data_IF_760238219696
#
_entry.id   IF_760238219696
#
_cell.length_a   1.000
_cell.length_b   1.000
_cell.length_c   1.000
_cell.angle_alpha   90.00
_cell.angle_beta   90.00
_cell.angle_gamma   90.00
#
_symmetry.space_group_name_H-M   'P 1'
#
loop_
_entity.id
_entity.type
_entity.pdbx_description
1 polymer ?
#
# COMPACT_ATOMS: atom_id res chain seq x y z
N UNK A 1 34.21 -0.34 55.56
CA UNK A 1 34.31 0.57 54.44
C UNK A 1 34.59 0.17 52.97
N UNK A 2 35.08 -1.04 52.70
CA UNK A 2 35.37 -1.24 51.41
C UNK A 2 34.14 -1.77 50.96
N UNK A 3 32.93 -2.48 50.98
CA UNK A 3 31.92 -2.99 50.44
C UNK A 3 30.93 -1.37 49.88
N UNK A 4 30.82 -0.52 50.61
CA UNK A 4 30.23 0.70 50.12
C UNK A 4 30.70 1.27 48.78
N UNK A 5 32.73 1.37 49.16
CA UNK A 5 33.22 1.96 48.17
C UNK A 5 33.09 1.13 46.74
N UNK A 6 32.83 -0.24 46.80
CA UNK A 6 33.00 -0.81 45.56
C UNK A 6 31.68 -0.50 44.97
N UNK A 7 30.31 -0.69 45.72
CA UNK A 7 29.33 -0.50 45.24
C UNK A 7 29.22 0.93 44.38
N UNK A 8 29.55 2.13 45.17
CA UNK A 8 30.28 3.01 44.58
C UNK A 8 30.81 3.25 43.23
N UNK A 9 31.45 2.44 43.53
CA UNK A 9 32.06 2.62 42.13
C UNK A 9 31.35 1.80 40.89
N UNK A 10 30.50 0.30 41.18
CA UNK A 10 29.69 -0.52 39.94
C UNK A 10 28.60 0.93 40.36
N UNK A 11 28.12 1.45 40.61
CA UNK A 11 26.93 2.71 40.08
C UNK A 11 27.34 3.49 39.37
N UNK A 12 28.36 4.38 39.29
CA UNK A 12 29.34 5.12 38.49
C UNK A 12 29.94 4.35 37.33
N UNK A 13 29.96 3.21 36.93
CA UNK A 13 30.43 2.42 35.92
C UNK A 13 29.05 2.19 34.98
N UNK A 14 28.02 1.91 35.69
CA UNK A 14 26.92 1.59 35.29
C UNK A 14 26.19 2.69 35.04
N UNK A 15 26.25 4.03 35.38
CA UNK A 15 25.57 5.08 34.86
C UNK A 15 26.36 5.93 33.52
N UNK A 16 28.05 5.39 33.58
CA UNK A 16 28.51 5.86 32.54
C UNK A 16 28.44 5.02 31.34
N UNK A 17 27.71 3.83 31.42
CA UNK A 17 27.45 2.78 30.52
C UNK A 17 25.95 3.22 30.11
N UNK A 18 24.69 3.41 30.87
CA UNK A 18 23.58 3.83 30.60
C UNK A 18 23.65 5.37 30.01
N UNK A 19 24.24 6.63 30.55
CA UNK A 19 24.93 7.54 29.40
C UNK A 19 25.64 7.45 27.87
N UNK A 20 26.67 6.85 28.00
CA UNK A 20 26.76 6.36 26.65
C UNK A 20 25.81 5.52 25.33
N UNK A 21 24.96 5.14 26.22
CA UNK A 21 23.95 4.05 25.46
C UNK A 21 23.00 5.14 24.99
N UNK A 22 22.27 6.27 26.27
CA UNK A 22 21.76 7.82 25.73
C UNK A 22 22.22 8.59 24.51
N UNK A 23 23.37 8.86 24.78
CA UNK A 23 24.33 9.40 23.30
C UNK A 23 24.05 8.76 22.40
N UNK A 24 24.50 7.41 22.07
CA UNK A 24 24.28 6.31 20.97
C UNK A 24 22.89 6.66 20.36
N UNK A 25 21.91 6.63 21.31
CA UNK A 25 20.88 6.50 20.77
C UNK A 25 20.15 7.87 20.23
N UNK A 26 20.50 9.09 20.79
CA UNK A 26 20.44 10.42 20.49
C UNK A 26 21.14 10.83 19.37
N UNK A 27 22.53 10.50 18.94
CA UNK A 27 22.95 10.37 18.13
C UNK A 27 22.59 9.77 16.72
N UNK A 28 21.96 8.63 17.18
CA UNK A 28 21.26 7.73 15.89
C UNK A 28 20.00 8.40 15.71
N UNK A 29 19.05 8.83 16.65
CA UNK A 29 17.92 9.76 15.76
C UNK A 29 18.55 11.10 15.54
N UNK A 30 19.30 11.87 16.10
CA UNK A 30 19.76 13.24 15.05
C UNK A 30 20.10 12.96 13.80
N UNK A 31 20.81 11.58 13.71
CA UNK A 31 21.25 11.32 12.22
C UNK A 31 19.77 11.22 11.54
N UNK A 32 19.52 10.17 12.15
CA UNK A 32 17.74 9.53 11.06
C UNK A 32 16.96 11.44 10.89
N UNK A 33 17.06 11.85 11.90
CA UNK A 33 16.39 13.23 11.89
C UNK A 33 16.86 13.98 10.33
N UNK A 34 17.80 14.20 10.81
CA UNK A 34 18.45 15.48 9.70
C UNK A 34 18.25 14.34 7.79
N UNK A 35 18.15 13.54 7.90
CA UNK A 35 17.80 12.46 6.82
C UNK A 35 16.46 12.40 6.93
N UNK A 36 15.74 12.64 7.21
CA UNK A 36 13.82 12.55 7.11
C UNK A 36 14.04 12.33 5.83
N UNK A 37 12.94 11.39 4.97
CA UNK A 37 12.56 11.66 3.91
C UNK A 37 11.18 12.81 4.09
N UNK A 38 11.54 14.09 3.66
CA UNK A 38 10.18 14.56 3.15
C UNK A 38 9.42 15.35 2.69
N UNK A 39 9.37 13.89 1.39
CA UNK A 39 8.68 14.79 0.28
C UNK A 39 7.87 15.82 0.16
N UNK A 40 7.26 16.66 -0.91
CA UNK A 40 6.16 17.56 -0.71
C UNK A 40 5.02 17.16 -0.73
N UNK A 41 4.26 18.11 -0.68
CA UNK A 41 2.16 17.30 -0.30
C UNK A 41 2.33 17.10 -1.43
N UNK A 42 2.59 17.70 -2.84
CA UNK A 42 1.74 17.45 -4.15
C UNK A 42 3.73 17.19 -4.79
N UNK A 43 3.57 15.91 -5.47
CA UNK A 43 4.52 16.25 -6.30
C UNK A 43 4.36 15.72 -7.69
N UNK A 44 4.72 16.70 -8.77
CA UNK A 44 3.98 16.21 -10.08
C UNK A 44 5.24 15.67 -11.20
N UNK A 45 4.62 14.17 -11.35
CA UNK A 45 5.30 13.02 -11.73
C UNK A 45 5.24 13.59 -13.71
N UNK A 46 6.44 13.21 -13.69
CA UNK A 46 6.46 13.38 -15.77
C UNK A 46 5.54 12.46 -16.14
N UNK A 47 5.23 13.29 -17.49
CA UNK A 47 3.85 12.35 -18.16
C UNK A 47 4.98 12.40 -19.69
N UNK A 48 5.17 11.40 -20.43
CA UNK A 48 5.15 11.31 -21.78
C UNK A 48 4.25 11.01 -22.71
N UNK A 49 4.13 11.65 -23.95
CA UNK A 49 3.43 11.82 -24.87
C UNK A 49 1.70 12.84 -25.14
N UNK A 50 1.11 12.19 -25.91
CA UNK A 50 -0.40 13.27 -25.81
C UNK A 50 -1.04 12.55 -25.16
N UNK A 51 -2.18 13.08 -24.11
CA UNK A 51 -3.36 12.85 -23.51
C UNK A 51 -4.38 12.23 -24.69
N UNK A 52 -4.78 11.19 -24.58
CA UNK A 52 -5.87 10.12 -25.16
C UNK A 52 -6.96 10.55 -24.43
N UNK A 53 -8.66 10.64 -25.20
CA UNK A 53 -9.93 9.85 -24.56
C UNK A 53 -9.59 8.40 -24.26
N UNK A 54 -9.74 8.11 -23.06
CA UNK A 54 -10.17 6.48 -22.36
C UNK A 54 -11.30 6.34 -22.98
N UNK A 55 -11.36 4.83 -23.32
CA UNK A 55 -12.47 4.01 -23.60
C UNK A 55 -13.71 4.44 -22.15
N UNK A 56 -14.93 4.36 -22.92
CA UNK A 56 -15.99 4.30 -21.46
C UNK A 56 -16.18 2.83 -20.94
N UNK A 57 -15.73 1.87 -21.13
CA UNK A 57 -15.75 0.44 -20.79
C UNK A 57 -13.60 0.16 -20.50
N UNK A 58 -14.07 0.16 -19.12
CA UNK A 58 -12.30 -0.24 -18.73
C UNK A 58 -12.48 -1.22 -17.82
N UNK A 59 -11.08 -2.27 -18.00
CA UNK A 59 -11.02 -2.95 -16.57
C UNK A 59 -9.55 -2.67 -16.23
N UNK A 60 -9.83 -2.43 -14.94
CA UNK A 60 -8.58 -2.22 -13.72
C UNK A 60 -8.48 -3.11 -12.70
N UNK A 61 -6.95 -3.48 -12.13
CA UNK A 61 -6.85 -4.29 -11.19
C UNK A 61 -5.78 -3.52 -10.14
N UNK A 62 -6.06 -4.04 -9.18
CA UNK A 62 -5.30 -2.99 -7.64
C UNK A 62 -4.44 -4.20 -7.04
N UNK A 63 -3.08 -4.66 -7.37
CA UNK A 63 -2.23 -5.42 -6.76
C UNK A 63 -1.22 -5.30 -5.56
N UNK A 64 -1.72 -5.09 -4.30
CA UNK A 64 -0.57 -4.58 -3.47
C UNK A 64 0.42 -6.09 -3.63
N UNK A 65 1.92 -6.12 -3.85
CA UNK A 65 2.73 -7.05 -4.44
C UNK A 65 3.34 -7.52 -2.90
N UNK A 66 3.25 -6.63 -1.88
CA UNK A 66 4.10 -7.09 -0.41
C UNK A 66 5.39 -7.31 -0.73
N UNK A 67 5.94 -6.21 -1.83
CA UNK A 67 7.57 -6.30 -2.69
C UNK A 67 7.61 -7.09 -2.43
N UNK A 68 7.06 -8.30 -3.44
CA UNK A 68 7.60 -9.26 -3.72
C UNK A 68 7.88 -10.32 -2.27
N UNK A 69 7.82 -9.98 -1.14
CA UNK A 69 9.25 -10.58 0.33
C UNK A 69 7.52 -11.01 0.91
N UNK A 70 6.46 -11.58 0.79
CA UNK A 70 5.54 -11.79 1.89
C UNK A 70 4.54 -12.96 1.27
N UNK A 71 5.79 -14.19 0.07
CA UNK A 71 4.73 -14.75 -0.30
C UNK A 71 4.38 -16.00 0.87
N UNK A 72 3.73 -17.37 0.51
CA UNK A 72 3.44 -18.14 1.37
C UNK A 72 3.98 -18.16 2.64
N UNK A 73 5.20 -19.12 2.72
CA UNK A 73 6.55 -19.21 3.02
C UNK A 73 6.41 -18.67 4.27
N UNK A 74 6.79 -17.22 3.54
CA UNK A 74 6.98 -15.87 5.29
C UNK A 74 6.34 -15.73 6.34
N UNK A 75 6.79 -15.75 7.35
CA UNK A 75 6.04 -14.92 8.84
C UNK A 75 7.24 -13.88 8.75
N UNK A 76 6.40 -12.90 9.05
CA UNK A 76 6.86 -11.46 9.01
C UNK A 76 6.86 -10.83 10.85
N UNK A 77 8.20 -10.28 10.96
CA UNK A 77 8.40 -9.83 12.63
C UNK A 77 7.53 -8.48 12.66
N UNK A 78 7.25 -7.77 12.23
CA UNK A 78 5.87 -6.72 13.00
C UNK A 78 4.54 -7.24 12.94
N UNK A 79 4.19 -8.58 12.48
CA UNK A 79 3.05 -9.40 12.85
C UNK A 79 3.33 -10.62 13.67
N UNK A 80 4.59 -10.60 14.53
CA UNK A 80 4.38 -11.87 15.23
C UNK A 80 5.08 -12.90 14.64
N UNK A 81 5.85 -12.61 13.55
CA UNK A 81 6.61 -13.84 12.77
C UNK A 81 7.97 -13.51 13.27
N UNK A 82 8.77 -14.43 12.56
CA UNK A 82 10.11 -14.49 12.89
C UNK A 82 11.40 -13.81 12.09
N UNK A 83 10.51 -13.62 10.50
CA UNK A 83 11.54 -13.12 9.51
C UNK A 83 11.72 -11.97 9.14
N UNK A 84 12.60 -11.57 9.09
CA UNK A 84 12.85 -9.95 8.34
C UNK A 84 12.77 -9.98 7.27
N UNK A 85 12.87 -10.86 6.50
CA UNK A 85 12.84 -11.10 5.05
C UNK A 85 13.24 -12.46 4.36
N UNK A 86 13.02 -12.81 3.10
CA UNK A 86 12.79 -14.05 2.46
C UNK A 86 14.00 -14.50 2.25
N UNK A 87 14.72 -15.60 2.40
CA UNK A 87 16.07 -16.00 1.31
C UNK A 87 16.10 -15.69 0.13
N UNK A 88 17.31 -15.16 -0.79
CA UNK A 88 17.50 -14.80 -1.67
C UNK A 88 16.72 -15.53 -2.90
N UNK A 89 17.21 -17.06 -2.41
CA UNK A 89 16.14 -17.91 -3.78
C UNK A 89 14.64 -17.78 -3.84
N UNK A 90 14.52 -17.82 -2.61
CA UNK A 90 12.57 -17.21 -2.37
C UNK A 90 12.41 -16.34 -2.98
N UNK A 91 13.06 -15.07 -2.64
CA UNK A 91 12.42 -13.77 -2.86
C UNK A 91 12.51 -13.93 -4.64
N UNK A 92 13.24 -14.29 -5.25
CA UNK A 92 13.42 -14.83 -6.65
C UNK A 92 12.18 -15.44 -7.43
N UNK A 93 11.80 -16.71 -6.15
CA UNK A 93 10.51 -17.25 -6.45
C UNK A 93 9.00 -16.21 -6.72
N UNK A 94 9.29 -15.51 -5.61
CA UNK A 94 7.74 -14.55 -5.79
C UNK A 94 8.23 -13.37 -6.24
N UNK A 95 9.15 -13.00 -6.91
CA UNK A 95 9.52 -11.68 -8.27
C UNK A 95 8.98 -12.35 -9.27
N UNK A 96 9.26 -13.78 -9.71
CA UNK A 96 8.77 -14.23 -10.86
C UNK A 96 7.12 -14.89 -10.73
N UNK A 97 6.78 -15.15 -9.60
CA UNK A 97 5.97 -15.14 -9.19
C UNK A 97 4.30 -14.25 -9.64
N UNK A 98 5.23 -12.99 -9.00
CA UNK A 98 4.48 -11.65 -9.37
C UNK A 98 4.15 -11.15 -10.77
N UNK A 99 5.54 -11.39 -11.36
CA UNK A 99 5.41 -10.85 -12.58
C UNK A 99 4.47 -11.72 -13.57
N UNK A 100 4.55 -13.07 -13.52
CA UNK A 100 3.71 -14.27 -14.19
C UNK A 100 2.14 -13.67 -13.57
N UNK A 101 1.94 -13.41 -12.52
CA UNK A 101 0.46 -12.81 -12.36
C UNK A 101 0.46 -11.59 -12.70
N UNK A 102 1.08 -10.77 -12.63
CA UNK A 102 0.93 -9.62 -13.91
C UNK A 102 0.47 -9.59 -14.79
N UNK A 103 1.55 -10.32 -16.18
CA UNK A 103 1.06 -11.09 -17.09
C UNK A 103 -0.61 -11.25 -17.26
N UNK A 104 -1.19 -11.64 -16.19
CA UNK A 104 -2.52 -12.66 -16.64
C UNK A 104 -3.32 -11.62 -17.03
N UNK A 105 -3.27 -10.05 -16.24
CA UNK A 105 -3.81 -8.38 -16.17
C UNK A 105 -3.10 -7.83 -17.58
N UNK A 106 -2.17 -8.23 -18.46
CA UNK A 106 -1.91 -7.64 -19.45
C UNK A 106 -2.93 -6.90 -20.30
N UNK A 107 -3.70 -7.99 -20.74
CA UNK A 107 -5.15 -7.30 -21.75
C UNK A 107 -5.37 -6.00 -20.75
N UNK A 108 -5.87 -5.73 -19.31
CA UNK A 108 -6.32 -4.45 -18.58
C UNK A 108 -5.82 -2.93 -18.84
N UNK A 109 -6.80 -1.92 -19.01
CA UNK A 109 -6.24 -0.78 -18.75
C UNK A 109 -5.21 -0.48 -18.18
N UNK A 110 -5.10 -0.78 -16.88
CA UNK A 110 -4.73 -0.59 -15.48
C UNK A 110 -4.67 -0.91 -14.48
N UNK A 111 -3.08 -1.14 -14.28
CA UNK A 111 -2.70 -1.57 -12.74
C UNK A 111 -1.96 -0.75 -12.16
N UNK A 112 -2.83 -0.98 -10.34
CA UNK A 112 -2.31 0.21 -9.26
C UNK A 112 -1.79 -1.50 -8.19
N UNK A 113 -0.71 -0.66 -8.45
CA UNK A 113 0.38 -1.49 -7.68
C UNK A 113 0.74 -0.90 -6.54
N UNK A 114 1.05 -1.81 -5.30
CA UNK A 114 1.28 -1.44 -4.01
C UNK A 114 2.50 -1.76 -3.22
N UNK A 115 3.28 -0.97 -2.33
CA UNK A 115 4.74 -1.97 -2.12
C UNK A 115 5.96 -2.37 -3.23
N UNK A 116 5.85 -1.53 -4.12
CA UNK A 116 6.83 -2.04 -5.23
C UNK A 116 8.09 -1.45 -4.12
N UNK A 117 9.38 -2.00 -3.92
CA UNK A 117 10.75 -2.00 -4.08
C UNK A 117 11.41 -1.61 -4.82
N UNK A 118 12.01 -0.28 -5.11
CA UNK A 118 12.86 0.10 -5.60
C UNK A 118 14.34 -0.04 -5.36
N UNK A 119 14.54 -0.12 -4.33
CA UNK A 119 16.16 -0.32 -3.56
C UNK A 119 15.50 -0.35 -2.10
N UNK A 120 15.41 -1.92 -1.58
CA UNK A 120 15.39 -2.27 -0.33
C UNK A 120 15.86 -2.99 0.38
N UNK A 121 16.55 -3.45 1.46
CA UNK A 121 17.39 -4.82 1.55
C UNK A 121 16.30 -5.74 2.21
N UNK A 122 15.00 -5.25 2.35
CA UNK A 122 14.25 -6.85 2.55
C UNK A 122 13.96 -7.14 1.56
N UNK A 123 14.36 -6.67 0.52
CA UNK A 123 13.89 -7.91 -1.06
C UNK A 123 15.33 -7.62 -1.76
N UNK A 124 16.54 -7.77 -0.49
CA UNK A 124 17.84 -8.16 -1.24
C UNK A 124 18.02 -6.52 -2.50
N UNK A 125 17.50 -5.67 -2.31
CA UNK A 125 18.32 -4.62 -3.07
C UNK A 125 17.84 -4.56 -4.74
N UNK A 126 16.78 -5.52 -4.20
CA UNK A 126 16.17 -5.80 -5.98
C UNK A 126 15.55 -4.82 -6.44
N UNK A 127 15.26 -4.10 -7.50
CA UNK A 127 14.58 -3.00 -8.12
C UNK A 127 13.31 -3.19 -9.13
N UNK A 128 12.55 -3.59 -8.45
CA UNK A 128 10.91 -4.09 -8.84
C UNK A 128 10.42 -3.49 -9.23
N UNK A 129 10.44 -2.05 -9.24
CA UNK A 129 10.11 -0.78 -10.18
C UNK A 129 10.45 -0.83 -11.67
N UNK A 130 11.85 -1.22 -11.87
CA UNK A 130 12.67 -1.33 -13.12
C UNK A 130 12.37 -2.69 -13.35
N UNK A 131 12.28 -4.05 -12.61
CA UNK A 131 11.85 -5.44 -13.27
C UNK A 131 10.31 -5.43 -14.10
N UNK A 132 9.59 -4.68 -13.04
CA UNK A 132 7.67 -4.87 -13.77
C UNK A 132 7.74 -3.79 -14.94
N UNK A 133 8.28 -2.34 -14.56
CA UNK A 133 8.84 -1.21 -16.01
C UNK A 133 9.15 -1.71 -17.62
N UNK A 134 10.55 -2.64 -17.34
CA UNK A 134 10.94 -3.32 -18.20
C UNK A 134 9.88 -4.37 -18.90
N UNK A 135 9.28 -4.90 -18.16
CA UNK A 135 8.71 -6.11 -18.59
C UNK A 135 7.32 -5.65 -19.12
N UNK A 136 6.58 -4.08 -19.11
CA UNK A 136 5.35 -4.06 -19.26
C UNK A 136 5.73 -2.35 -19.86
N UNK A 137 6.83 -2.84 -20.71
CA UNK A 137 7.17 -1.46 -21.47
C UNK A 137 6.17 -0.72 -22.73
N UNK A 138 5.31 -1.22 -22.57
CA UNK A 138 4.15 -0.66 -23.52
C UNK A 138 3.23 -0.44 -23.00
N UNK A 139 3.32 -0.45 -21.63
CA UNK A 139 2.55 0.87 -20.35
C UNK A 139 3.19 2.04 -20.09
N UNK A 140 2.50 3.30 -20.07
CA UNK A 140 2.81 4.30 -19.35
C UNK A 140 3.17 3.68 -17.78
N UNK A 141 4.49 4.14 -17.18
CA UNK A 141 4.24 4.32 -15.64
C UNK A 141 5.12 5.23 -14.75
N UNK A 142 3.82 5.37 -13.58
CA UNK A 142 4.08 6.88 -13.09
C UNK A 142 4.31 6.17 -11.43
N UNK A 143 4.80 6.25 -10.62
CA UNK A 143 5.68 5.59 -9.61
C UNK A 143 5.69 6.67 -8.48
N UNK A 144 4.98 6.67 -7.61
CA UNK A 144 5.07 7.95 -6.28
C UNK A 144 5.55 6.97 -5.10
N UNK A 145 6.71 7.94 -4.93
CA UNK A 145 7.34 6.97 -3.89
C UNK A 145 6.67 7.56 -2.22
N UNK A 146 6.41 6.48 -1.47
CA UNK A 146 5.51 6.76 0.02
C UNK A 146 6.91 6.00 0.90
N UNK A 147 7.72 5.80 0.87
CA UNK A 147 8.76 5.61 1.38
C UNK A 147 10.29 5.29 1.37
N UNK A 148 11.08 5.76 2.68
CA UNK A 148 12.26 5.68 2.38
C UNK A 148 13.28 6.28 3.82
N UNK A 149 13.29 5.28 4.25
CA UNK A 149 14.16 5.72 5.70
C UNK A 149 15.09 3.93 6.14
N UNK A 150 15.79 4.07 6.98
CA UNK A 150 16.78 3.40 7.53
C UNK A 150 16.10 2.66 8.66
N UNK A 151 15.74 1.15 8.84
CA UNK A 151 14.48 0.32 9.89
C UNK A 151 15.37 0.16 10.95
N UNK A 152 15.53 -0.03 12.38
CA UNK A 152 16.61 -0.51 12.91
C UNK A 152 16.48 -2.22 13.28
N UNK A 153 15.11 -2.18 13.08
CA UNK A 153 14.37 -3.47 13.54
C UNK A 153 14.48 -4.41 12.57
N UNK A 154 14.52 -5.69 13.22
CA UNK A 154 15.01 -6.53 14.43
C UNK A 154 16.36 -5.92 15.25
N UNK A 155 16.89 -5.50 16.08
CA UNK A 155 18.37 -5.02 15.89
C UNK A 155 19.50 -6.09 16.07
N UNK A 156 19.36 -6.97 15.58
CA UNK A 156 19.74 -8.56 15.28
C UNK A 156 20.13 -9.09 13.65
N UNK A 157 18.65 -8.25 13.24
CA UNK A 157 18.68 -8.19 11.65
C UNK A 157 17.62 -7.17 11.28
N UNK A 158 18.41 -6.08 11.13
CA UNK A 158 17.32 -4.57 10.90
C UNK A 158 16.94 -4.82 9.40
N UNK A 159 15.49 -4.52 9.31
CA UNK A 159 14.87 -4.89 7.95
C UNK A 159 15.45 -3.55 7.18
N UNK A 160 16.87 -2.49 7.87
CA UNK A 160 17.29 -1.69 6.97
C UNK A 160 17.12 -0.68 5.92
N UNK A 161 17.92 -0.58 4.99
CA UNK A 161 16.84 0.76 3.67
C UNK A 161 16.34 0.05 3.40
N UNK A 162 15.28 0.68 3.09
CA UNK A 162 13.46 0.60 2.20
C UNK A 162 13.90 2.33 1.59
N UNK A 163 13.31 1.83 -0.04
CA UNK A 163 12.61 2.98 -0.73
C UNK A 163 11.47 2.09 -1.69
N UNK A 164 10.74 2.37 -1.52
CA UNK A 164 9.37 1.92 -2.10
C UNK A 164 8.33 2.94 -2.45
N UNK A 165 7.40 2.60 -2.88
CA UNK A 165 5.80 3.48 -3.61
C UNK A 165 4.76 3.08 -4.37
N UNK A 166 4.20 3.39 -4.75
CA UNK A 166 3.29 3.45 -5.46
C UNK A 166 3.30 2.87 -6.91
N UNK A 167 2.64 2.19 -8.09
CA UNK A 167 2.91 2.59 -9.19
C UNK A 167 2.02 2.05 -9.46
N UNK A 168 1.54 3.09 -10.72
CA UNK A 168 0.63 2.87 -11.72
C UNK A 168 0.73 2.93 -12.85
N UNK A 169 0.78 1.67 -13.57
CA UNK A 169 0.71 1.50 -15.21
C UNK A 169 -0.59 1.23 -16.15
N UNK A 170 -0.33 1.58 -17.04
CA UNK A 170 -1.17 2.37 -17.93
C UNK A 170 -1.42 2.06 -19.62
N UNK A 171 -2.63 1.58 -19.98
CA UNK A 171 -2.19 1.81 -21.25
C UNK A 171 -2.45 2.93 -22.54
N UNK A 172 -3.25 3.61 -20.94
CA UNK A 172 -3.65 5.36 -21.85
C UNK A 172 -2.45 6.29 -21.14
N UNK A 173 -2.22 7.27 -21.87
CA UNK A 173 -1.32 8.43 -21.69
C UNK A 173 -2.06 9.48 -20.61
N UNK A 174 -2.64 9.87 -19.41
CA UNK A 174 -2.92 10.75 -18.85
C UNK A 174 -2.31 12.31 -19.29
N UNK A 175 -3.49 13.25 -18.96
CA UNK A 175 -3.34 14.20 -18.86
C UNK A 175 -2.18 15.15 -17.57
N UNK A 176 -2.47 14.41 -16.63
CA UNK A 176 -1.43 14.72 -15.24
C UNK A 176 -1.72 13.47 -14.50
N UNK A 177 0.07 13.09 -13.82
CA UNK A 177 0.06 12.92 -12.62
C UNK A 177 0.55 13.02 -11.63
N UNK A 178 0.03 12.79 -10.19
CA UNK A 178 0.29 13.20 -9.02
C UNK A 178 0.13 12.71 -7.87
N UNK A 179 1.49 12.46 -7.15
CA UNK A 179 2.06 12.26 -5.93
C UNK A 179 1.19 13.20 -5.32
N UNK A 180 0.10 12.36 -4.46
CA UNK A 180 -0.47 13.69 -3.23
C UNK A 180 -0.07 13.01 -1.52
N UNK A 181 0.47 13.82 -0.65
CA UNK A 181 0.83 13.10 0.63
C UNK A 181 -0.42 13.58 1.20
N UNK A 182 -0.47 12.02 2.24
CA UNK A 182 -1.74 12.24 3.35
C UNK A 182 -1.30 13.16 4.24
N UNK A 183 -1.77 14.28 4.75
CA UNK A 183 -1.82 15.00 5.80
C UNK A 183 -1.72 14.57 7.34
N UNK A 184 -1.45 12.85 7.27
CA UNK A 184 -1.18 12.68 8.34
C UNK A 184 -0.20 11.53 8.67
N UNK A 185 -0.08 11.06 9.66
CA UNK A 185 1.53 9.54 10.18
C UNK A 185 2.07 10.05 11.05
N UNK A 186 2.58 9.07 11.67
CA UNK A 186 3.42 8.74 13.03
C UNK A 186 4.12 9.92 13.60
N UNK A 187 3.91 9.98 14.99
CA UNK A 187 4.99 11.20 15.59
C UNK A 187 6.55 11.20 15.70
N UNK A 188 7.57 11.94 16.05
CA UNK A 188 8.93 11.42 16.51
C UNK A 188 8.83 10.47 17.42
N UNK A 189 9.49 9.72 17.64
CA UNK A 189 10.12 9.48 16.57
C UNK A 189 10.26 8.35 15.70
N UNK A 190 8.81 7.65 15.89
CA UNK A 190 8.47 6.96 14.67
C UNK A 190 8.51 7.12 13.55
N UNK A 191 7.71 8.44 13.32
CA UNK A 191 8.31 9.22 11.59
C UNK A 191 8.81 8.93 10.48
N UNK A 192 10.39 8.54 11.69
CA UNK A 192 11.63 8.58 10.54
C UNK A 192 11.80 6.99 10.27
N UNK A 193 11.10 5.99 10.74
CA UNK A 193 11.42 4.69 10.42
C UNK A 193 10.26 4.06 9.55
N UNK A 194 8.82 4.85 9.76
CA UNK A 194 7.47 4.96 9.11
C UNK A 194 7.50 5.34 7.49
N UNK A 195 6.68 4.82 6.96
CA UNK A 195 6.01 5.46 5.24
C UNK A 195 5.60 6.44 5.59
N UNK A 196 5.74 7.81 4.37
CA UNK A 196 5.45 8.65 3.88
C UNK A 196 4.21 8.59 3.35
N UNK A 197 2.93 7.98 4.05
CA UNK A 197 1.94 7.38 2.98
C UNK A 197 1.46 8.95 2.18
N UNK A 198 1.02 8.27 1.29
CA UNK A 198 -0.15 9.31 -0.26
C UNK A 198 -0.65 8.26 -0.63
N UNK A 199 -1.18 8.66 -1.92
CA UNK A 199 -1.91 8.28 -2.49
C UNK A 199 -1.79 9.11 -4.00
N UNK A 200 -1.50 7.96 -5.33
CA UNK A 200 -0.81 8.77 -6.77
C UNK A 200 -2.54 9.00 -6.92
N UNK A 201 -2.34 9.72 -7.70
CA UNK A 201 -3.43 10.70 -8.79
C UNK A 201 -3.06 10.42 -10.03
N UNK A 202 -3.57 9.78 -11.32
CA UNK A 202 -3.98 10.11 -12.96
C UNK A 202 -4.76 11.02 -13.28
N UNK A 203 -5.30 11.54 -14.40
CA UNK A 203 -6.21 11.80 -14.79
C UNK A 203 -6.24 11.67 -15.70
N UNK A 204 -7.12 11.32 -16.95
CA UNK A 204 -7.29 10.99 -17.92
C UNK A 204 -8.40 11.67 -18.90
N UNK A 205 -8.17 12.18 -20.29
CA UNK A 205 -9.41 12.74 -20.54
C UNK A 205 -10.01 11.47 -20.56
N UNK A 206 -11.52 11.91 -20.91
CA UNK A 206 -12.58 10.73 -20.76
C UNK A 206 -13.80 11.28 -21.85
N UNK A 207 -14.69 10.65 -22.24
CA UNK A 207 -16.09 11.14 -23.07
C UNK A 207 -16.51 12.18 -22.44
N UNK A 208 -17.74 13.07 -22.88
CA UNK A 208 -18.93 13.73 -22.40
C UNK A 208 -17.70 15.01 -21.74
N UNK A 209 -16.17 15.26 -22.04
CA UNK A 209 -15.66 16.48 -21.70
C UNK A 209 -15.33 16.49 -20.19
N UNK A 210 -15.29 15.30 -19.98
CA UNK A 210 -14.72 15.18 -18.57
C UNK A 210 -13.56 14.44 -18.29
N UNK A 211 -13.32 14.48 -17.02
CA UNK A 211 -12.01 13.15 -16.75
C UNK A 211 -12.07 12.39 -15.91
N UNK A 212 -11.61 11.03 -16.22
CA UNK A 212 -11.61 10.22 -15.07
C UNK A 212 -10.38 10.44 -14.28
N UNK A 213 -10.46 10.77 -12.95
CA UNK A 213 -9.86 10.63 -11.66
C UNK A 213 -9.77 9.53 -11.27
N UNK A 214 -7.97 8.81 -11.55
CA UNK A 214 -7.81 7.32 -11.43
C UNK A 214 -6.80 7.28 -9.80
N UNK A 215 -7.10 6.88 -8.70
CA UNK A 215 -6.14 7.08 -7.60
C UNK A 215 -5.45 5.76 -7.33
N UNK A 216 -4.23 5.55 -7.12
CA UNK A 216 -4.05 4.29 -6.21
C UNK A 216 -3.62 4.71 -4.78
N UNK A 217 -3.81 4.00 -4.48
CA UNK A 217 -3.90 4.35 -2.99
C UNK A 217 -3.11 3.26 -2.16
N UNK A 218 -2.92 3.61 -0.72
CA UNK A 218 -2.12 2.77 0.10
C UNK A 218 -1.97 2.86 1.57
N UNK A 219 -3.38 2.65 2.18
CA UNK A 219 -3.30 3.64 3.76
C UNK A 219 -2.96 2.77 4.45
N UNK A 220 -2.73 3.64 5.94
CA UNK A 220 -2.25 3.30 6.91
C UNK A 220 -2.51 2.10 7.96
N UNK A 221 -1.77 0.99 7.69
CA UNK A 221 -1.83 -0.47 8.46
C UNK A 221 -1.67 -0.21 9.67
N UNK A 222 -1.76 -1.52 10.54
CA UNK A 222 -2.16 -1.69 12.13
C UNK A 222 -3.02 -0.83 13.16
N UNK A 223 -3.04 -1.51 13.92
CA UNK A 223 -4.28 -0.89 14.63
C UNK A 223 -3.86 0.60 15.80
N UNK A 224 -2.42 1.05 15.74
CA UNK A 224 -1.98 2.02 16.26
C UNK A 224 -2.22 3.46 15.33
N UNK A 225 -2.61 2.95 14.26
CA UNK A 225 -2.48 3.72 13.06
C UNK A 225 -4.60 4.35 12.88
N UNK A 226 -5.49 4.18 13.71
CA UNK A 226 -6.88 4.25 13.55
C UNK A 226 -7.42 6.04 13.12
N UNK A 227 -6.20 7.13 14.14
CA UNK A 227 -6.59 8.18 13.77
C UNK A 227 -5.71 8.74 12.99
N UNK A 228 -4.74 8.08 12.35
CA UNK A 228 -4.12 8.34 11.04
C UNK A 228 -4.87 8.04 9.79
N UNK A 229 -5.76 6.87 9.83
CA UNK A 229 -6.33 6.70 8.84
C UNK A 229 -7.69 7.65 8.26
N UNK A 230 -8.40 7.86 10.33
CA UNK A 230 -9.65 8.67 9.85
C UNK A 230 -9.05 10.37 8.94
N UNK A 231 -8.06 10.64 9.04
CA UNK A 231 -7.88 11.55 8.62
C UNK A 231 -6.96 11.58 6.83
N UNK A 232 -7.03 10.44 6.62
CA UNK A 232 -6.36 10.07 5.42
C UNK A 232 -8.16 9.78 4.68
N UNK A 233 -9.30 9.08 5.50
CA UNK A 233 -10.35 8.92 4.80
C UNK A 233 -10.80 9.98 4.79
N UNK A 234 -10.72 10.86 5.43
CA UNK A 234 -11.17 12.44 5.26
C UNK A 234 -10.91 13.12 3.74
N UNK A 235 -9.54 12.81 3.92
CA UNK A 235 -8.49 13.53 2.94
C UNK A 235 -9.11 12.82 1.15
N UNK A 236 -9.46 11.56 1.34
CA UNK A 236 -9.83 11.18 0.02
C UNK A 236 -11.68 11.40 -0.48
N UNK A 237 -12.75 11.32 0.94
CA UNK A 237 -13.44 11.75 0.51
C UNK A 237 -13.61 13.43 0.34
N UNK A 238 -12.74 14.20 0.65
CA UNK A 238 -12.63 15.67 0.59
C UNK A 238 -12.44 15.49 -1.36
N UNK A 239 -11.52 14.77 -1.80
CA UNK A 239 -11.36 14.46 -2.84
C UNK A 239 -12.20 13.94 -3.87
N UNK A 240 -12.56 13.02 -3.17
CA UNK A 240 -14.34 12.08 -4.07
C UNK A 240 -15.10 13.41 -4.25
N UNK A 241 -15.36 14.14 -3.62
CA UNK A 241 -16.52 15.29 -3.48
C UNK A 241 -15.96 16.70 -4.43
N UNK A 242 -14.92 16.74 -4.37
CA UNK A 242 -14.34 17.65 -5.21
C UNK A 242 -14.37 17.50 -6.58
N UNK A 243 -13.54 16.49 -6.70
CA UNK A 243 -13.85 15.86 -8.46
C UNK A 243 -14.78 15.45 -8.69
N UNK A 244 -15.79 14.68 -8.13
CA UNK A 244 -17.51 14.26 -8.81
C UNK A 244 -18.35 16.08 -8.77
N UNK A 245 -18.14 16.54 -8.10
CA UNK A 245 -18.97 18.29 -8.20
C UNK A 245 -18.63 19.08 -9.95
N UNK A 246 -16.86 18.35 -9.74
CA UNK A 246 -16.77 18.91 -11.60
C UNK A 246 -17.49 18.30 -12.51
N UNK A 247 -17.92 17.01 -12.12
CA UNK A 247 -18.29 16.53 -12.81
C UNK A 247 -17.33 15.56 -13.67
N UNK A 248 -16.55 15.59 -12.96
CA UNK A 248 -15.38 13.87 -13.02
C UNK A 248 -16.10 12.64 -13.02
N UNK A 249 -15.47 11.56 -13.23
CA UNK A 249 -15.16 10.00 -13.01
C UNK A 249 -14.15 10.04 -11.80
N UNK A 250 -14.38 9.31 -10.54
CA UNK A 250 -13.69 9.23 -9.37
C UNK A 250 -13.52 7.77 -9.34
N UNK A 251 -12.31 7.39 -9.38
CA UNK A 251 -12.19 5.85 -9.00
C UNK A 251 -10.91 5.91 -8.54
N UNK A 252 -11.44 4.73 -6.96
CA UNK A 252 -10.04 4.78 -6.16
C UNK A 252 -10.14 3.56 -5.77
N UNK A 253 -8.72 3.22 -6.18
CA UNK A 253 -8.22 1.57 -5.94
C UNK A 253 -7.10 1.40 -5.17
N UNK A 254 -7.01 -0.08 -4.50
CA UNK A 254 -5.51 0.17 -3.67
C UNK A 254 -6.01 -1.03 -2.42
N UNK A 255 -4.73 -0.67 -1.62
CA UNK A 255 -4.96 -1.29 -0.49
C UNK A 255 -5.62 -0.59 0.69
N UNK A 256 -6.64 -0.50 1.36
CA UNK A 256 -7.32 0.43 1.91
C UNK A 256 -6.91 0.01 3.53
N UNK A 257 -6.34 -0.73 4.35
CA UNK A 257 -5.94 -1.47 5.52
C UNK A 257 -7.31 -1.66 6.56
N UNK A 258 -8.86 -1.53 6.06
CA UNK A 258 -9.43 -1.53 6.58
C UNK A 258 -10.59 -2.31 5.65
N UNK A 259 -11.72 -2.82 6.43
CA UNK A 259 -12.84 -3.65 5.75
C UNK A 259 -13.33 -2.38 5.34
N UNK A 260 -14.19 -2.44 4.22
CA UNK A 260 -15.39 -1.73 3.59
C UNK A 260 -16.64 -1.84 4.43
N UNK A 261 -17.53 -0.92 4.31
CA UNK A 261 -19.17 -0.83 4.86
C UNK A 261 -19.64 -2.01 3.87
N UNK A 262 -19.89 -3.31 5.03
CA UNK A 262 -21.00 -3.74 4.34
C UNK A 262 -20.32 -5.76 4.08
N UNK A 263 -18.70 -5.67 4.72
CA UNK A 263 -17.98 -6.50 4.95
C UNK A 263 -18.62 -7.89 5.65
N UNK A 264 -19.31 -8.68 4.88
CA UNK A 264 -19.47 -10.07 5.97
C UNK A 264 -18.43 -11.30 5.41
N UNK A 265 -17.93 -11.62 6.74
CA UNK A 265 -17.24 -12.92 6.99
C UNK A 265 -18.03 -14.19 6.90
N UNK A 266 -19.42 -14.17 6.26
CA UNK A 266 -20.37 -15.14 6.18
C UNK A 266 -20.10 -15.51 5.12
N UNK A 267 -20.24 -14.49 4.09
CA UNK A 267 -20.25 -14.67 2.85
C UNK A 267 -18.62 -15.32 2.21
N UNK A 268 -17.79 -15.28 2.88
CA UNK A 268 -15.97 -15.98 2.21
C UNK A 268 -15.70 -17.22 2.08
N UNK A 269 -15.58 -17.52 1.35
CA UNK A 269 -15.39 -19.38 0.61
C UNK A 269 -14.98 -20.07 2.05
N UNK A 270 -15.50 -21.34 2.36
CA UNK A 270 -15.04 -21.89 3.25
C UNK A 270 -13.03 -22.20 3.78
N UNK A 271 -11.98 -22.13 2.88
CA UNK A 271 -11.18 -21.97 2.85
C UNK A 271 -10.34 -20.75 3.67
N UNK A 272 -11.09 -19.75 3.86
CA UNK A 272 -10.79 -18.60 4.77
C UNK A 272 -10.81 -18.55 5.97
N UNK A 273 -10.27 -18.42 6.80
CA UNK A 273 -10.20 -18.07 8.62
C UNK A 273 -10.84 -16.91 8.47
N UNK A 274 -11.62 -15.50 8.92
CA UNK A 274 -11.95 -14.22 8.55
C UNK A 274 -11.77 -13.65 9.77
N UNK A 275 -11.05 -12.91 9.77
CA UNK A 275 -10.68 -11.50 10.79
C UNK A 275 -11.26 -9.90 10.25
N UNK A 276 -11.96 -9.34 10.71
CA UNK A 276 -12.39 -8.10 10.52
C UNK A 276 -10.84 -6.92 11.39
N UNK A 277 -11.24 -5.82 10.82
CA UNK A 277 -9.83 -4.91 11.23
C UNK A 277 -10.96 -4.00 11.97
N UNK A 278 -10.19 -3.58 12.93
CA UNK A 278 -10.73 -2.84 13.76
C UNK A 278 -10.14 -1.16 14.05
N UNK A 279 -10.64 0.01 13.51
CA UNK A 279 -12.46 -0.08 13.44
C UNK A 279 -12.37 0.12 11.82
N UNK A 280 -13.49 -0.46 11.12
CA UNK A 280 -13.70 -0.47 9.62
C UNK A 280 -13.72 0.38 9.36
N UNK A 281 -13.89 0.96 7.97
CA UNK A 281 -14.12 2.21 7.08
C UNK A 281 -15.90 2.50 7.89
N UNK A 282 -15.76 3.66 8.42
CA UNK A 282 -17.00 4.66 8.93
C UNK A 282 -18.48 4.00 7.83
N UNK A 283 -19.60 4.26 8.29
CA UNK A 283 -20.32 3.61 7.37
C UNK A 283 -21.00 5.31 6.75
N UNK A 284 -20.91 6.31 7.11
CA UNK A 284 -20.93 8.04 6.96
C UNK A 284 -19.79 8.11 5.77
N UNK A 285 -18.66 7.31 5.42
CA UNK A 285 -17.65 7.32 4.40
C UNK A 285 -18.09 8.26 3.49
N UNK A 286 -18.77 6.99 2.85
CA UNK A 286 -19.23 7.16 1.47
C UNK A 286 -20.47 8.02 1.08
N UNK A 287 -20.15 9.21 0.15
CA UNK A 287 -21.17 10.41 -0.06
C UNK A 287 -22.23 9.50 -0.91
N UNK A 288 -23.42 9.70 -1.08
CA UNK A 288 -24.95 9.40 -1.43
C UNK A 288 -24.25 9.36 -2.76
N UNK A 289 -24.76 7.58 -3.55
CA UNK A 289 -24.82 7.04 -4.56
C UNK A 289 -23.13 6.61 -5.22
N UNK A 290 -22.23 6.79 -3.88
CA UNK A 290 -21.21 6.23 -4.29
C UNK A 290 -21.15 4.85 -4.05
N UNK A 291 -20.24 3.41 -4.13
CA UNK A 291 -20.11 2.25 -3.85
C UNK A 291 -18.72 2.12 -3.59
N UNK A 292 -18.78 0.91 -2.84
CA UNK A 292 -17.48 0.12 -2.74
C UNK A 292 -18.08 -0.97 -3.66
N UNK A 293 -16.52 -1.66 -4.52
CA UNK A 293 -16.41 -2.30 -5.07
C UNK A 293 -15.74 -3.43 -4.89
N UNK A 294 -16.19 -4.71 -4.20
CA UNK A 294 -15.08 -5.82 -3.87
C UNK A 294 -15.62 -6.78 -4.08
N UNK A 295 -14.74 -7.86 -3.78
CA UNK A 295 -15.87 -9.38 -4.18
C UNK A 295 -15.56 -10.02 -2.91
N UNK A 296 -17.10 -10.10 -2.80
CA UNK A 296 -17.69 -10.70 -1.16
C UNK A 296 -17.30 -12.29 -0.89
N UNK A 297 -16.80 -13.04 -1.91
CA UNK A 297 -16.35 -14.10 -1.68
C UNK A 297 -14.99 -14.48 -1.00
N UNK A 298 -13.87 -13.56 -1.53
CA UNK A 298 -12.62 -13.69 -1.32
C UNK A 298 -11.97 -12.71 -0.21
N UNK A 299 -11.07 -13.41 0.57
CA UNK A 299 -10.62 -12.41 1.31
C UNK A 299 -9.00 -12.02 0.23
N UNK A 300 -8.82 -10.37 0.44
CA UNK A 300 -7.41 -10.10 -0.32
C UNK A 300 -6.27 -9.58 0.31
N UNK A 301 -6.41 -10.33 1.74
CA UNK A 301 -4.77 -10.39 2.39
C UNK A 301 -5.07 -11.28 3.82
N UNK A 302 -4.13 -11.83 3.86
CA UNK A 302 -3.67 -12.68 5.28
C UNK A 302 -3.08 -12.15 6.45
N UNK A 303 -2.97 -12.82 7.53
CA UNK A 303 -2.09 -12.28 8.57
C UNK A 303 -0.43 -12.92 7.97
N UNK A 304 0.24 -12.13 8.27
CA UNK A 304 1.88 -13.09 7.81
C UNK A 304 2.60 -13.00 9.18
N UNK A 305 1.86 -13.99 10.98
CA UNK A 305 2.46 -13.97 11.51
C UNK A 305 3.03 -15.34 12.11
N UNK A 306 1.98 -15.94 10.69
CA UNK A 306 2.78 -17.54 10.11
C UNK A 306 2.77 -17.66 8.99
N UNK A 307 3.36 -19.02 8.40
CA UNK A 307 3.33 -19.00 6.60
C UNK A 307 1.99 -19.23 6.67
N UNK A 308 1.11 -18.98 5.62
CA UNK A 308 0.06 -18.88 5.36
C UNK A 308 -0.62 -20.70 5.01
N UNK A 309 -1.59 -21.10 5.49
CA UNK A 309 -1.62 -22.03 5.50
C UNK A 309 -3.47 -22.18 5.59
N UNK A 310 -4.18 -22.68 4.34
CA UNK A 310 -5.73 -22.10 4.56
C UNK A 310 -6.57 -23.22 5.52
N UNK A 311 -7.86 -21.95 5.73
CA UNK A 311 -8.38 -22.62 7.11
C UNK A 311 -7.81 -22.26 8.59
N UNK A 312 -6.21 -22.06 8.72
CA UNK A 312 -5.38 -21.49 9.79
C UNK A 312 -4.85 -20.47 10.07
N UNK A 313 -4.61 -19.92 9.05
CA UNK A 313 -4.22 -18.82 8.90
C UNK A 313 -5.21 -17.19 8.49
N UNK A 314 -5.34 -16.57 9.66
CA UNK A 314 -6.41 -15.36 9.26
C UNK A 314 -6.22 -14.80 8.34
N UNK A 315 -7.62 -14.23 7.36
CA UNK A 315 -7.38 -13.53 6.06
C UNK A 315 -8.40 -12.74 6.43
N UNK A 316 -9.00 -11.52 5.47
CA UNK A 316 -9.27 -10.18 5.69
C UNK A 316 -9.85 -9.42 4.07
N UNK A 317 -10.76 -8.94 4.20
CA UNK A 317 -10.86 -7.82 2.67
C UNK A 317 -10.38 -6.64 3.21
N UNK A 318 -8.92 -6.27 2.01
CA UNK A 318 -8.63 -4.59 2.42
C UNK A 318 -8.31 -4.22 1.37
N UNK A 319 -8.05 -4.97 0.49
CA UNK A 319 -8.11 -4.37 -1.29
C UNK A 319 -9.78 -4.42 -1.85
N UNK A 320 -9.95 -3.01 -2.73
CA UNK A 320 -11.10 -3.08 -3.51
C UNK A 320 -11.20 -1.60 -4.19
N UNK A 321 -12.06 -1.23 -4.52
CA UNK A 321 -12.47 0.14 -5.14
C UNK A 321 -13.18 0.98 -4.55
N UNK A 322 -13.78 2.48 -4.91
CA UNK A 322 -14.56 3.36 -4.63
C UNK A 322 -14.72 3.95 -5.77
N UNK A 323 -16.09 3.80 -6.23
CA UNK A 323 -16.99 4.57 -7.71
C UNK A 323 -17.58 5.75 -7.21
N UNK A 324 -17.65 6.78 -8.01
CA UNK A 324 -18.37 7.79 -8.42
C UNK A 324 -19.78 7.31 -8.94
N UNK A 325 -20.93 8.04 -8.93
CA UNK A 325 -21.97 7.71 -9.05
C UNK A 325 -22.24 7.31 -10.51
N UNK A 326 -21.44 8.33 -11.42
CA UNK A 326 -21.12 8.43 -12.77
C UNK A 326 -20.45 7.37 -13.31
N UNK A 327 -19.89 5.81 -12.38
CA UNK A 327 -19.61 4.95 -13.20
C UNK A 327 -20.06 3.34 -12.59
N UNK A 328 -20.77 2.74 -13.95
CA UNK A 328 -21.24 1.33 -13.37
C UNK A 328 -20.17 0.34 -12.97
N UNK A 329 -20.26 -0.27 -12.03
CA UNK A 329 -19.43 -1.50 -12.20
C UNK A 329 -20.41 -2.77 -13.04
N UNK A 330 -19.49 -3.14 -13.75
CA UNK A 330 -20.21 -4.31 -14.29
C UNK A 330 -19.64 -5.75 -14.00
N UNK A 331 -18.57 -5.78 -13.62
CA UNK A 331 -17.70 -6.76 -12.73
C UNK A 331 -16.96 -6.39 -11.75
N UNK A 332 -16.68 -7.26 -10.47
CA UNK A 332 -15.46 -7.05 -9.50
C UNK A 332 -15.12 -9.02 -9.19
N UNK A 333 -13.93 -9.31 -9.28
CA UNK A 333 -13.51 -10.33 -8.93
C UNK A 333 -12.00 -10.20 -8.35
N UNK A 334 -11.80 -11.21 -7.19
CA UNK A 334 -10.39 -11.69 -6.53
C UNK A 334 -10.07 -12.40 -7.45
N UNK A 335 -9.09 -12.69 -8.08
CA UNK A 335 -8.06 -13.43 -8.35
C UNK A 335 -7.65 -14.26 -7.11
N UNK A 336 -7.84 -15.31 -6.84
CA UNK A 336 -7.46 -16.61 -5.71
C UNK A 336 -6.13 -17.18 -6.15
N UNK A 337 -5.14 -16.28 -5.65
CA UNK A 337 -3.58 -16.88 -5.66
C UNK A 337 -3.47 -18.27 -4.28
N UNK A 338 -3.90 -17.65 -3.55
CA UNK A 338 -3.42 -19.02 -2.75
C UNK A 338 -2.18 -18.22 -1.79
N UNK A 339 -2.51 -16.90 -1.97
CA UNK A 339 -0.92 -16.16 -1.37
C UNK A 339 0.22 -16.08 -1.77
N UNK A 340 0.19 -17.33 -2.90
CA UNK A 340 1.57 -17.92 -2.93
C UNK A 340 2.98 -16.88 -3.31
N UNK A 341 2.89 -15.61 -4.32
CA UNK A 341 3.70 -15.03 -4.27
C UNK A 341 3.50 -13.70 -3.63
N UNK A 342 2.73 -13.15 -2.88
CA UNK A 342 2.60 -12.21 -1.54
C UNK A 342 1.24 -12.65 -1.04
N UNK A 343 1.55 -11.49 -0.08
CA UNK A 343 -0.07 -11.90 0.84
C UNK A 343 -1.07 -11.12 0.84
N UNK A 344 -1.14 -10.37 -0.45
CA UNK A 344 -2.36 -10.05 -0.63
C UNK A 344 -2.83 -11.00 -1.80
N UNK A 345 -3.98 -10.72 -2.54
CA UNK A 345 -4.99 -11.34 -3.82
C UNK A 345 -5.44 -10.23 -4.62
N UNK A 346 -4.56 -10.50 -6.21
CA UNK A 346 -5.47 -9.24 -7.16
C UNK A 346 -7.03 -8.90 -6.86
N UNK A 347 -7.16 -7.83 -6.84
CA UNK A 347 -8.70 -7.10 -7.15
C UNK A 347 -8.90 -6.69 -8.61
N UNK A 348 -9.81 -7.28 -9.19
CA UNK A 348 -10.04 -6.90 -10.88
C UNK A 348 -11.54 -6.34 -10.61
N UNK A 349 -11.80 -5.10 -11.37
CA UNK A 349 -12.84 -4.45 -11.52
C UNK A 349 -13.10 -4.64 -13.01
N UNK A 350 -14.28 -4.60 -13.90
CA UNK A 350 -14.70 -3.86 -15.12
C UNK A 350 -15.94 -2.71 -14.63
N UNK A 351 -15.71 -1.72 -15.16
CA UNK A 351 -16.61 -0.43 -15.16
C UNK A 351 -17.56 -0.03 -16.59
N UNK A 352 -18.16 0.75 -16.52
CA UNK A 352 -18.55 1.85 -17.52
C UNK A 352 -18.75 2.78 -17.00
N UNK A 353 -18.24 4.33 -17.74
CA UNK A 353 -18.14 5.13 -17.56
C UNK A 353 -19.81 5.99 -18.13
N UNK A 354 -20.75 6.54 -17.45
CA UNK A 354 -21.92 7.15 -18.18
C UNK A 354 -22.08 8.48 -17.83
N UNK A 355 -23.06 9.40 -18.63
CA UNK A 355 -23.18 10.89 -18.78
C UNK A 355 -23.84 10.85 -17.29
N UNK A 356 -23.63 12.18 -17.11
CA UNK A 356 -24.07 12.44 -15.59
C UNK A 356 -25.32 13.34 -15.93
N UNK A 357 -26.31 12.87 -16.91
CA UNK A 357 -27.56 13.96 -18.02
C UNK A 357 -28.47 13.07 -16.31
N UNK A 358 -29.04 14.39 -15.73
CA UNK A 358 -30.19 13.60 -14.67
C UNK A 358 -31.43 13.92 -16.06
#
# INVERSE_FOLDING_TARGET
>A
MTVKRTISAMLRVLAGILLALLILIAGFLAWQTIREFSPGEMVHLPVEGQAGIVPDTMTITTYNIGYCGLGAEMDFFYEGGKMARPGREQLSVYEDGVLKRLETFSGHDFMLLQEVDACARRSWYSNQLKMVTDHFSDFGNYFAMNYQAWVPLPVTNPMGKVRAGLLTLSKHTPSGAVRVAFKSGYSWPMRLFMLKRCYLVTRYNAGFGKELVLVNTHNSAFSDAAEIRKTELAQLRELMETEYTKGNFVLIGGDWNQNPVGFDTALLLPQYLPKLIEPPIPDDFLPEGWKFAYDPLHSTNRDVNIPYTAGKTRTTLIDFFVLSPNIDLLNVETTETGFTEADHQPVTIRIVLKSNDK
#
